data_IF_065911623716
#
_entry.id   IF_065911623716
#
_cell.length_a   1.000
_cell.length_b   1.000
_cell.length_c   1.000
_cell.angle_alpha   90.00
_cell.angle_beta   90.00
_cell.angle_gamma   90.00
#
_symmetry.space_group_name_H-M   'P 1'
#
loop_
_entity.id
_entity.type
_entity.pdbx_description
1 polymer ?
#
# COMPACT_ATOMS: atom_id res chain seq x y z
N UNK A 1 -38.89 30.76 -3.04
CA UNK A 1 -39.19 29.83 -2.05
C UNK A 1 -37.84 29.26 -2.32
N UNK A 2 -36.71 29.22 -1.69
CA UNK A 2 -35.73 28.46 -1.83
C UNK A 2 -36.08 27.21 -1.63
N UNK A 3 -35.63 26.62 -2.85
CA UNK A 3 -36.37 24.97 -2.96
C UNK A 3 -35.87 24.15 -1.20
N UNK A 4 -36.66 23.88 -0.46
CA UNK A 4 -36.42 23.26 0.90
C UNK A 4 -35.39 21.95 0.79
N UNK A 5 -35.73 21.11 -0.29
CA UNK A 5 -34.65 20.07 -0.36
C UNK A 5 -33.40 20.55 -0.32
N UNK A 6 -33.09 21.25 -1.39
CA UNK A 6 -31.41 21.85 -1.88
C UNK A 6 -30.89 22.03 -0.69
N UNK A 7 -31.95 23.06 0.42
CA UNK A 7 -31.13 23.40 1.67
C UNK A 7 -31.09 22.59 2.30
N UNK A 8 -31.89 21.56 2.70
CA UNK A 8 -31.47 20.44 3.27
C UNK A 8 -30.61 19.64 2.90
N UNK A 9 -30.09 19.29 1.48
CA UNK A 9 -29.11 18.38 1.64
C UNK A 9 -28.13 19.22 1.75
N UNK A 10 -27.81 20.66 1.14
CA UNK A 10 -26.81 21.32 1.62
C UNK A 10 -26.10 21.41 3.29
N UNK A 11 -27.02 21.54 4.09
CA UNK A 11 -27.25 21.16 5.22
C UNK A 11 -26.76 20.13 6.38
N UNK A 12 -27.36 18.95 5.45
CA UNK A 12 -27.18 17.85 6.35
C UNK A 12 -26.56 16.50 5.17
N UNK A 13 -26.55 16.66 3.76
CA UNK A 13 -26.30 15.67 3.07
C UNK A 13 -24.86 15.85 2.87
N UNK A 14 -23.94 16.91 2.60
CA UNK A 14 -22.39 17.31 2.67
C UNK A 14 -21.85 16.82 3.66
N UNK A 15 -21.98 17.51 4.86
CA UNK A 15 -21.68 17.05 6.26
C UNK A 15 -22.04 15.42 6.51
N UNK A 16 -22.73 14.56 5.86
CA UNK A 16 -22.80 13.80 6.12
C UNK A 16 -21.55 12.78 5.37
N UNK A 17 -21.68 13.47 4.19
CA UNK A 17 -20.49 12.95 2.84
C UNK A 17 -19.20 13.05 3.32
N UNK A 18 -19.04 14.33 3.87
CA UNK A 18 -17.75 14.28 4.76
C UNK A 18 -17.22 13.50 5.92
N UNK A 19 -18.55 12.84 6.84
CA UNK A 19 -18.23 12.11 7.97
C UNK A 19 -18.12 10.68 7.27
N UNK A 20 -18.75 10.33 5.87
CA UNK A 20 -18.38 9.10 5.84
C UNK A 20 -16.81 9.26 5.35
N UNK A 21 -16.36 10.34 4.56
CA UNK A 21 -14.95 10.50 4.20
C UNK A 21 -14.16 10.02 4.67
N UNK A 22 -14.23 10.71 6.28
CA UNK A 22 -13.53 10.94 7.42
C UNK A 22 -13.34 9.62 7.96
N UNK A 23 -14.39 8.47 8.07
CA UNK A 23 -14.58 7.36 8.32
C UNK A 23 -13.53 6.25 7.32
N UNK A 24 -13.94 6.40 6.41
CA UNK A 24 -13.20 5.48 5.84
C UNK A 24 -11.64 5.97 5.50
N UNK A 25 -11.41 7.21 5.50
CA UNK A 25 -9.48 7.58 5.69
C UNK A 25 -9.26 6.85 7.30
N UNK A 26 -9.92 6.41 8.31
CA UNK A 26 -9.49 6.47 9.15
C UNK A 26 -9.58 4.65 9.10
N UNK A 27 -10.31 4.25 8.76
CA UNK A 27 -10.17 2.60 8.55
C UNK A 27 -9.04 2.55 7.38
N UNK A 28 -8.97 3.49 7.12
CA UNK A 28 -7.83 2.91 5.60
C UNK A 28 -6.36 3.10 6.63
N UNK A 29 -6.25 4.23 7.48
CA UNK A 29 -4.89 4.40 8.29
C UNK A 29 -4.90 3.25 8.97
N UNK A 30 -5.72 2.72 9.89
CA UNK A 30 -5.40 2.04 11.16
C UNK A 30 -5.24 0.66 10.30
N UNK A 31 -5.90 0.54 9.21
CA UNK A 31 -6.02 -1.50 8.65
C UNK A 31 -4.24 -1.51 7.96
N UNK A 32 -4.12 -0.66 6.79
CA UNK A 32 -3.14 -1.15 5.98
C UNK A 32 -1.96 -0.31 6.25
N UNK A 33 -1.54 0.62 7.30
CA UNK A 33 -0.53 0.84 7.84
C UNK A 33 -0.26 2.48 7.23
N UNK A 34 -1.28 2.89 6.47
CA UNK A 34 -0.95 3.89 6.01
C UNK A 34 -0.75 5.05 6.59
N UNK A 35 0.48 6.15 6.62
CA UNK A 35 0.41 7.14 7.38
C UNK A 35 -0.75 7.91 7.23
N UNK A 36 -1.38 8.75 8.48
CA UNK A 36 -2.15 9.23 8.60
C UNK A 36 -2.46 10.69 7.41
N UNK A 37 -1.65 10.33 6.54
CA UNK A 37 -0.86 11.48 5.44
C UNK A 37 -1.15 11.00 4.18
N UNK A 38 -0.84 9.37 4.20
CA UNK A 38 -1.09 9.28 2.69
C UNK A 38 -2.42 9.05 2.90
N UNK A 39 -2.78 9.54 1.90
CA UNK A 39 -4.71 10.17 1.42
C UNK A 39 -4.65 11.39 0.75
N UNK A 40 -3.87 13.03 1.62
CA UNK A 40 -3.82 13.82 0.83
C UNK A 40 -3.80 15.46 1.97
N UNK A 41 -2.69 15.10 2.64
CA UNK A 41 -2.73 15.98 4.23
C UNK A 41 -1.02 16.16 3.96
N UNK A 42 -0.82 17.53 5.00
CA UNK A 42 0.36 17.99 5.16
C UNK A 42 1.66 17.53 5.55
N UNK A 43 2.33 17.06 4.68
CA UNK A 43 3.26 16.22 4.93
C UNK A 43 3.83 14.96 3.75
N UNK A 44 3.35 14.91 2.89
CA UNK A 44 3.16 13.98 1.58
C UNK A 44 4.80 14.24 1.10
N UNK A 45 5.13 15.43 1.22
CA UNK A 45 6.90 15.67 0.86
C UNK A 45 7.73 15.18 1.25
N UNK A 46 7.76 14.83 2.59
CA UNK A 46 8.01 14.61 3.70
C UNK A 46 8.98 13.15 3.76
N UNK A 47 8.26 12.32 3.56
CA UNK A 47 7.76 10.89 3.67
C UNK A 47 8.55 10.49 1.74
N UNK A 48 9.72 9.10 1.79
CA UNK A 48 9.50 8.37 0.92
C UNK A 48 8.36 8.04 0.08
N UNK A 49 8.45 8.00 -0.93
CA UNK A 49 7.33 8.15 -2.23
C UNK A 49 7.20 6.11 -2.12
N UNK A 50 5.84 5.95 -1.69
CA UNK A 50 6.03 4.35 -1.78
C UNK A 50 6.48 3.48 -3.01
N UNK A 51 6.48 4.16 -3.98
CA UNK A 51 6.99 3.31 -5.19
C UNK A 51 8.49 3.24 -5.25
N UNK A 52 8.73 3.74 -3.76
CA UNK A 52 10.69 3.38 -3.57
C UNK A 52 10.21 2.78 -2.59
N UNK A 53 9.19 1.39 -2.40
CA UNK A 53 9.19 0.54 -1.60
C UNK A 53 9.99 -1.00 -2.41
N UNK A 54 10.94 -1.85 -1.72
CA UNK A 54 11.64 -2.68 -2.62
C UNK A 54 10.85 -3.84 -2.34
N UNK A 55 10.76 -4.77 -2.84
CA UNK A 55 10.23 -6.16 -2.96
C UNK A 55 11.02 -7.49 -2.74
N UNK A 56 11.77 -7.79 -1.76
CA UNK A 56 12.83 -8.79 -1.85
C UNK A 56 11.96 -10.63 -2.20
N UNK A 57 12.54 -10.86 -2.90
CA UNK A 57 12.31 -12.83 -3.17
C UNK A 57 13.48 -13.33 -2.71
N UNK A 58 13.63 -14.42 -2.01
CA UNK A 58 14.60 -15.12 -1.73
C UNK A 58 14.93 -15.72 -2.77
N UNK A 59 16.27 -16.33 -3.50
CA UNK A 59 16.35 -16.87 -4.56
C UNK A 59 15.70 -16.68 -5.90
N UNK A 60 15.51 -15.19 -6.30
CA UNK A 60 14.59 -14.65 -7.29
C UNK A 60 14.90 -12.97 -7.72
N UNK A 61 15.10 -13.12 -8.92
CA UNK A 61 15.25 -11.38 -9.44
C UNK A 61 13.62 -11.24 -9.67
N UNK A 62 13.27 -10.12 -8.50
CA UNK A 62 11.92 -9.46 -8.99
C UNK A 62 11.44 -8.93 -10.16
N UNK A 63 12.82 -8.33 -10.96
CA UNK A 63 12.82 -8.12 -12.29
C UNK A 63 12.32 -8.89 -13.07
N UNK A 64 12.23 -9.74 -13.39
CA UNK A 64 12.39 -10.61 -14.10
C UNK A 64 11.23 -11.25 -14.16
N UNK A 65 10.51 -11.29 -12.80
CA UNK A 65 9.08 -11.45 -12.63
C UNK A 65 8.09 -10.33 -13.15
N UNK A 66 8.47 -9.20 -13.68
CA UNK A 66 7.88 -8.03 -13.49
C UNK A 66 7.38 -8.05 -14.84
N UNK A 67 8.36 -9.01 -15.78
CA UNK A 67 7.64 -9.30 -17.54
C UNK A 67 6.68 -9.69 -17.57
N UNK A 68 6.03 -10.69 -16.77
CA UNK A 68 4.69 -11.22 -16.52
C UNK A 68 3.23 -9.61 -16.14
N UNK A 69 2.73 -9.56 -16.97
CA UNK A 69 2.02 -8.38 -16.64
C UNK A 69 0.82 -8.49 -15.41
N UNK A 70 0.38 -9.55 -14.81
CA UNK A 70 -0.49 -10.23 -13.59
C UNK A 70 0.24 -9.88 -12.30
N UNK A 71 2.15 -10.61 -12.82
CA UNK A 71 2.61 -10.23 -10.94
C UNK A 71 2.68 -9.08 -11.14
N UNK A 72 3.22 -8.02 -12.44
CA UNK A 72 3.71 -6.69 -12.08
C UNK A 72 2.60 -5.64 -11.41
N UNK A 73 1.16 -5.99 -11.56
CA UNK A 73 -0.05 -5.09 -11.04
C UNK A 73 -0.25 -5.73 -9.71
N UNK A 74 0.28 -6.87 -9.10
CA UNK A 74 0.34 -7.39 -7.68
C UNK A 74 1.42 -6.39 -7.03
N UNK A 75 2.86 -6.66 -7.59
CA UNK A 75 3.96 -5.95 -6.86
C UNK A 75 3.44 -4.50 -6.77
N UNK A 76 2.66 -4.09 -8.25
CA UNK A 76 2.49 -2.35 -7.86
C UNK A 76 1.30 -1.76 -6.78
N UNK A 77 -0.10 -3.00 -6.51
CA UNK A 77 -0.83 -2.69 -5.34
C UNK A 77 0.55 -3.00 -4.08
N UNK A 78 1.11 -4.11 -4.08
CA UNK A 78 1.82 -4.41 -2.71
C UNK A 78 2.70 -4.04 -2.54
N UNK A 79 3.39 -2.79 -3.66
CA UNK A 79 4.15 -1.32 -2.96
C UNK A 79 3.33 -0.83 -2.45
N UNK A 80 2.50 0.03 -2.74
CA UNK A 80 1.10 0.70 -2.13
C UNK A 80 0.71 0.66 -1.22
N UNK A 81 0.08 -0.89 -0.78
CA UNK A 81 -0.43 -0.85 0.32
C UNK A 81 0.50 -2.54 1.01
N UNK A 82 1.27 -2.35 1.36
CA UNK A 82 1.71 -3.86 2.30
C UNK A 82 1.12 -4.19 3.68
N UNK A 83 0.40 -5.33 2.80
CA UNK A 83 -0.63 -5.95 4.12
C UNK A 83 -0.47 -7.26 3.76
N UNK A 84 -1.14 -7.95 4.58
CA UNK A 84 -0.53 -9.33 4.96
C UNK A 84 -1.29 -10.26 3.00
N UNK A 85 -2.93 -9.73 2.52
CA UNK A 85 -3.71 -9.87 1.93
C UNK A 85 -2.43 -10.21 0.31
N UNK A 86 -2.11 -8.24 -0.03
CA UNK A 86 -1.40 -8.34 -0.95
C UNK A 86 -0.10 -9.19 -1.01
N UNK A 87 -0.07 -9.46 -0.01
CA UNK A 87 1.47 -9.93 0.30
C UNK A 87 0.98 -11.49 -0.44
N UNK A 88 0.15 -11.91 0.34
CA UNK A 88 -0.20 -14.08 -0.10
C UNK A 88 -0.87 -13.34 -1.62
N UNK A 89 -1.80 -12.42 -2.33
CA UNK A 89 -1.69 -12.42 -3.70
C UNK A 89 -1.20 -12.53 -4.84
N UNK A 90 0.10 -11.49 -3.83
CA UNK A 90 1.74 -11.64 -5.03
C UNK A 90 2.25 -12.59 -4.94
N UNK A 91 2.43 -13.40 -3.95
CA UNK A 91 3.21 -14.84 -3.58
C UNK A 91 2.08 -15.57 -4.46
N UNK A 92 1.07 -16.13 -4.42
CA UNK A 92 0.23 -16.91 -5.55
C UNK A 92 0.34 -16.68 -7.06
N UNK A 93 0.59 -15.01 -6.90
CA UNK A 93 1.02 -14.94 -8.65
C UNK A 93 2.12 -15.56 -9.13
N UNK A 94 3.19 -15.13 -8.12
CA UNK A 94 4.41 -15.90 -8.08
C UNK A 94 4.91 -17.25 -8.31
N UNK A 95 3.94 -17.42 -7.28
CA UNK A 95 4.07 -19.23 -7.10
C UNK A 95 3.60 -20.24 -8.79
N UNK A 96 2.47 -19.05 -8.74
CA UNK A 96 1.57 -19.90 -10.41
C UNK A 96 2.18 -19.72 -11.43
N UNK A 97 3.27 -18.25 -11.47
CA UNK A 97 3.96 -18.48 -12.64
C UNK A 97 5.95 -19.09 -12.55
N UNK A 98 6.19 -19.51 -11.46
CA UNK A 98 7.35 -20.39 -11.10
C UNK A 98 6.83 -21.88 -10.65
N UNK A 99 7.55 -22.46 -11.64
CA UNK A 99 8.04 -24.16 -11.06
C UNK A 99 8.83 -24.05 -9.39
N UNK A 100 8.31 -23.18 -8.11
CA UNK A 100 8.49 -23.95 -7.16
C UNK A 100 7.54 -24.14 -6.82
N UNK A 101 7.69 -24.58 -5.62
CA UNK A 101 7.06 -24.97 -3.94
C UNK A 101 7.11 -24.19 -2.93
N UNK A 102 7.92 -22.97 -2.71
CA UNK A 102 7.74 -22.44 -2.20
C UNK A 102 8.73 -21.12 -2.52
N UNK A 103 7.92 -19.90 -1.61
CA UNK A 103 8.45 -18.48 -2.00
C UNK A 103 8.34 -17.84 -0.38
N UNK A 104 9.41 -17.08 -0.02
CA UNK A 104 10.00 -16.08 0.87
C UNK A 104 9.70 -14.88 0.33
N UNK A 105 8.90 -14.17 0.52
CA UNK A 105 8.65 -12.33 -0.15
C UNK A 105 8.50 -11.75 0.96
N UNK A 106 9.36 -10.71 0.74
CA UNK A 106 9.78 -9.45 1.42
C UNK A 106 9.46 -7.81 1.31
N UNK A 107 8.53 -7.08 2.03
CA UNK A 107 8.77 -5.32 1.63
C UNK A 107 9.49 -5.01 2.38
N UNK A 108 10.38 -4.03 1.90
CA UNK A 108 11.00 -2.88 2.56
C UNK A 108 10.84 -1.66 2.14
N UNK A 109 10.70 -0.80 3.27
CA UNK A 109 10.71 0.58 2.92
C UNK A 109 12.33 1.11 3.16
N UNK A 110 12.70 2.21 2.75
CA UNK A 110 14.16 2.89 2.02
C UNK A 110 13.38 4.38 3.33
N UNK A 111 14.54 4.15 4.28
CA UNK A 111 14.65 5.37 5.26
C UNK A 111 15.34 6.08 5.42
N UNK A 112 15.86 7.52 5.64
CA UNK A 112 16.59 8.06 6.10
C UNK A 112 16.65 8.86 7.17
N UNK A 113 17.32 8.32 8.55
CA UNK A 113 17.90 8.91 9.43
C UNK A 113 17.99 10.30 9.04
N UNK A 114 17.21 11.42 9.08
CA UNK A 114 17.63 12.74 9.14
C UNK A 114 18.71 13.35 10.30
N UNK A 115 18.83 12.87 11.52
CA UNK A 115 19.69 13.42 11.70
C UNK A 115 21.77 12.86 11.52
N UNK A 116 21.84 11.90 10.69
CA UNK A 116 22.69 11.40 10.30
C UNK A 116 23.29 10.97 9.27
N UNK A 117 22.06 11.65 8.49
CA UNK A 117 21.90 10.94 6.82
C UNK A 117 21.87 9.84 6.04
N UNK A 118 22.00 8.52 7.10
CA UNK A 118 22.47 7.49 6.89
C UNK A 118 20.73 7.22 5.94
N UNK A 119 20.99 6.24 5.03
CA UNK A 119 19.99 5.46 4.22
C UNK A 119 19.80 4.36 5.13
N UNK A 120 18.90 3.65 5.58
CA UNK A 120 18.60 2.16 5.84
C UNK A 120 17.24 1.79 5.11
N UNK A 121 17.31 0.85 5.87
CA UNK A 121 15.75 -0.14 5.71
C UNK A 121 14.91 -0.50 6.19
N UNK A 122 13.67 -0.33 6.69
CA UNK A 122 13.01 -1.03 7.10
C UNK A 122 11.94 -2.25 6.66
N UNK A 123 11.86 -3.66 7.43
CA UNK A 123 10.95 -4.14 6.93
C UNK A 123 9.67 -3.84 7.40
N UNK A 124 8.94 -3.76 6.39
CA UNK A 124 7.15 -3.68 6.34
C UNK A 124 6.70 -4.58 6.66
N UNK A 125 6.61 -5.87 6.06
CA UNK A 125 6.26 -7.10 6.05
C UNK A 125 6.70 -8.00 5.36
N UNK A 126 6.43 -9.63 5.69
CA UNK A 126 7.03 -10.66 4.88
C UNK A 126 6.37 -12.09 5.22
N UNK A 127 6.25 -13.15 4.05
CA UNK A 127 5.73 -13.59 4.23
C UNK A 127 6.24 -15.04 3.75
N UNK A 128 6.50 -16.24 4.62
CA UNK A 128 6.29 -17.59 3.58
C UNK A 128 5.13 -17.98 2.91
N UNK A 129 5.58 -18.34 1.80
CA UNK A 129 4.07 -18.83 1.58
C UNK A 129 4.55 -20.43 0.68
N UNK A 130 3.71 -21.64 1.45
CA UNK A 130 4.32 -22.56 0.52
C UNK A 130 2.90 -22.88 -0.37
N UNK A 131 2.78 -23.97 -1.34
CA UNK A 131 1.58 -24.39 -2.71
C UNK A 131 0.96 -25.35 -1.60
#
# INVERSE_FOLDING_TARGET
>A
MANTSKALLLKYGIPCVAIVVIVVQLYNVHINNLSRWKGGGYGMYTEIHYQGNQIYITGMSVDSLIANNSINESFRYLKLMPNEKNLEEAAKQVLNSTNKDSIHIQVWKPTINSKDGKYTRVLLEELYYKK
#
